data_IF_589309474538
#
_entry.id   IF_589309474538
#
_cell.length_a   1.000
_cell.length_b   1.000
_cell.length_c   1.000
_cell.angle_alpha   90.00
_cell.angle_beta   90.00
_cell.angle_gamma   90.00
#
_symmetry.space_group_name_H-M   'P 1'
#
loop_
_entity.id
_entity.type
_entity.pdbx_description
1 polymer ?
#
# COMPACT_ATOMS: atom_id res chain seq x y z
N UNK A 1 15.71 6.56 -2.52
CA UNK A 1 14.66 6.83 -3.17
C UNK A 1 13.69 7.37 -2.14
N UNK A 2 13.13 8.83 -2.00
CA UNK A 2 12.35 9.22 -1.33
C UNK A 2 10.92 9.19 -1.94
N UNK A 3 10.38 8.78 -2.33
CA UNK A 3 9.17 7.92 -2.65
C UNK A 3 8.09 9.15 -2.38
N UNK A 4 8.13 8.91 -1.18
CA UNK A 4 6.99 9.10 0.16
C UNK A 4 7.07 10.86 0.15
N UNK A 5 7.59 11.39 -0.23
CA UNK A 5 7.85 12.99 -0.18
C UNK A 5 7.73 13.70 -1.33
N UNK A 6 7.53 12.79 -2.39
CA UNK A 6 7.38 13.49 -3.61
C UNK A 6 5.49 13.18 -3.85
N UNK A 7 4.71 14.33 -4.17
CA UNK A 7 3.61 14.21 -4.63
C UNK A 7 3.05 14.71 -5.74
N UNK A 8 4.00 14.12 -6.82
CA UNK A 8 3.66 14.49 -8.01
C UNK A 8 4.08 13.17 -8.58
N UNK A 9 4.57 11.86 -8.12
CA UNK A 9 4.15 10.44 -8.41
C UNK A 9 2.73 10.19 -7.96
N UNK A 10 2.39 9.34 -8.84
CA UNK A 10 0.77 8.60 -8.96
C UNK A 10 1.08 6.87 -8.13
N UNK A 11 -0.40 7.16 -7.39
CA UNK A 11 -0.12 5.48 -6.55
C UNK A 11 -0.12 4.25 -7.24
N UNK A 12 0.06 4.51 -9.07
CA UNK A 12 -0.06 3.42 -9.62
C UNK A 12 2.06 2.89 -9.93
N UNK A 13 2.34 4.15 -9.75
CA UNK A 13 4.09 4.03 -9.72
C UNK A 13 4.19 3.64 -8.61
N UNK A 14 4.04 3.74 -7.62
CA UNK A 14 4.39 3.33 -6.31
C UNK A 14 4.31 1.97 -6.23
N UNK A 15 2.66 1.79 -6.83
CA UNK A 15 2.21 -0.06 -6.83
C UNK A 15 3.45 -1.13 -8.07
N UNK A 16 3.90 -0.24 -8.91
CA UNK A 16 4.75 -0.93 -9.93
C UNK A 16 5.94 -1.45 -8.84
N UNK A 17 6.61 -0.19 -8.12
CA UNK A 17 7.55 -0.32 -7.64
C UNK A 17 7.51 -1.56 -6.48
N UNK A 18 6.77 -1.49 -5.91
CA UNK A 18 6.24 -2.27 -4.94
C UNK A 18 6.03 -3.99 -5.23
N UNK A 19 5.22 -3.89 -6.37
CA UNK A 19 4.29 -5.20 -6.41
C UNK A 19 5.17 -6.22 -6.72
N UNK A 20 6.33 -6.38 -7.34
CA UNK A 20 7.72 -7.30 -7.46
C UNK A 20 8.09 -8.09 -6.26
N UNK A 21 8.26 -6.86 -4.93
CA UNK A 21 8.37 -7.23 -3.81
C UNK A 21 7.93 -7.98 -2.90
N UNK A 22 6.56 -7.39 -2.81
CA UNK A 22 5.17 -7.64 -2.54
C UNK A 22 5.30 -9.23 -2.60
N UNK A 23 5.13 -9.41 -4.06
CA UNK A 23 4.43 -10.79 -4.19
C UNK A 23 5.91 -12.03 -4.08
N UNK A 24 7.33 -11.80 -4.10
CA UNK A 24 8.37 -12.51 -2.90
C UNK A 24 7.94 -12.03 -2.03
N UNK A 25 7.58 -11.46 -1.01
CA UNK A 25 7.37 -11.30 0.36
C UNK A 25 6.18 -12.49 0.59
N UNK A 26 5.10 -12.41 -0.19
CA UNK A 26 3.79 -12.99 0.37
C UNK A 26 3.94 -14.37 -0.03
N UNK A 27 4.64 -14.73 -1.22
CA UNK A 27 5.04 -16.30 -1.64
C UNK A 27 6.17 -16.81 -0.53
N UNK A 28 6.98 -16.30 -0.35
CA UNK A 28 8.07 -16.64 1.01
C UNK A 28 7.40 -16.62 2.28
N UNK A 29 7.00 -15.57 2.89
CA UNK A 29 6.66 -15.41 4.18
C UNK A 29 5.22 -16.08 4.32
N UNK A 30 4.12 -16.02 3.53
CA UNK A 30 2.87 -16.31 3.47
C UNK A 30 3.21 -17.88 4.37
N UNK A 31 3.46 -18.55 3.50
CA UNK A 31 3.96 -19.96 4.75
C UNK A 31 4.37 -19.87 6.15
N UNK A 32 5.15 -19.01 6.36
CA UNK A 32 6.11 -19.18 7.52
C UNK A 32 5.40 -18.47 8.84
N UNK A 33 5.44 -17.35 8.55
CA UNK A 33 5.04 -15.98 9.39
C UNK A 33 4.06 -14.91 8.83
N UNK A 34 2.63 -15.78 8.58
CA UNK A 34 1.27 -15.08 8.30
C UNK A 34 0.87 -13.86 9.42
N UNK A 35 1.45 -13.35 10.56
CA UNK A 35 1.06 -12.74 11.40
C UNK A 35 2.28 -11.33 10.87
N UNK A 36 3.63 -11.61 10.78
CA UNK A 36 4.51 -10.55 10.40
C UNK A 36 4.84 -10.17 9.22
N UNK A 37 3.82 -11.20 8.10
CA UNK A 37 3.76 -10.45 6.59
C UNK A 37 2.72 -9.92 7.06
N UNK A 38 1.69 -9.76 7.81
CA UNK A 38 0.33 -8.78 7.35
C UNK A 38 0.97 -7.58 8.34
N UNK A 39 1.49 -7.78 9.48
CA UNK A 39 1.86 -6.32 10.32
C UNK A 39 2.70 -5.54 8.76
N UNK A 40 3.83 -6.43 8.19
CA UNK A 40 4.84 -5.48 7.37
C UNK A 40 3.81 -5.01 6.12
N UNK A 41 2.71 -5.26 5.66
CA UNK A 41 1.66 -5.14 4.82
C UNK A 41 0.90 -3.98 5.10
N UNK A 42 0.79 -4.22 6.51
CA UNK A 42 0.19 -2.93 7.18
C UNK A 42 0.83 -1.68 6.94
N UNK A 43 2.34 -1.85 7.16
CA UNK A 43 3.01 -0.55 7.23
C UNK A 43 2.89 0.01 5.97
N UNK A 44 2.91 -0.85 4.82
CA UNK A 44 2.86 -0.30 3.85
C UNK A 44 1.51 0.69 3.49
N UNK A 45 0.90 -0.01 3.81
CA UNK A 45 -0.84 0.83 3.78
C UNK A 45 -0.55 2.12 4.61
N UNK A 46 -0.09 2.09 5.95
CA UNK A 46 -0.34 3.07 6.68
C UNK A 46 1.08 4.41 6.09
N UNK A 47 2.28 3.57 4.81
CA UNK A 47 2.71 4.59 4.50
C UNK A 47 1.95 5.35 3.46
N UNK A 48 1.00 4.56 2.38
CA UNK A 48 0.08 4.80 1.66
C UNK A 48 -0.78 6.40 2.62
N UNK A 49 -1.32 6.01 2.92
CA UNK A 49 -2.22 6.63 3.92
C UNK A 49 -1.63 8.15 4.77
N UNK A 50 -0.39 8.34 5.03
CA UNK A 50 0.49 9.05 5.11
C UNK A 50 1.06 10.02 3.55
N UNK A 51 1.24 9.37 2.95
CA UNK A 51 1.54 10.10 1.50
C UNK A 51 0.39 10.67 0.70
N UNK A 52 -1.10 9.74 0.45
CA UNK A 52 -2.05 10.38 0.49
C UNK A 52 -2.65 12.04 0.82
N UNK A 53 -2.24 11.87 2.02
CA UNK A 53 -2.43 13.07 3.11
C UNK A 53 -1.42 14.42 2.86
N UNK A 54 -0.60 13.82 2.47
CA UNK A 54 0.40 15.33 1.89
C UNK A 54 -0.31 15.38 0.61
N UNK A 55 0.06 14.28 -0.41
CA UNK A 55 -0.52 14.60 -1.73
C UNK A 55 -1.70 15.42 -2.02
N UNK A 56 -2.69 15.37 -1.05
CA UNK A 56 -3.67 15.91 -1.47
C UNK A 56 -4.34 16.85 -0.08
N UNK A 57 -3.28 17.25 0.74
CA UNK A 57 -3.75 18.07 1.49
C UNK A 57 -4.81 18.10 2.78
N UNK A 58 -4.79 16.59 2.63
CA UNK A 58 -5.89 16.09 4.00
C UNK A 58 -5.46 15.22 4.95
N UNK A 59 -6.51 15.78 6.15
CA UNK A 59 -6.21 15.10 7.13
C UNK A 59 -6.14 13.17 7.11
N UNK A 60 -5.64 12.72 8.25
CA UNK A 60 -5.87 11.24 8.39
C UNK A 60 -6.96 10.49 7.97
N UNK A 61 -8.15 11.12 8.60
CA UNK A 61 -8.93 9.68 8.61
C UNK A 61 -9.42 9.94 6.95
N UNK A 62 -9.48 10.88 6.64
CA UNK A 62 -9.96 11.73 4.88
C UNK A 62 -8.60 10.78 4.29
N UNK A 63 -7.10 10.84 4.37
CA UNK A 63 -7.00 9.66 3.87
C UNK A 63 -6.63 8.25 3.84
N UNK A 64 -7.36 7.92 5.40
CA UNK A 64 -7.56 6.29 4.93
C UNK A 64 -8.95 5.73 4.00
N UNK A 65 -9.78 7.18 4.64
CA UNK A 65 -11.35 6.76 3.17
C UNK A 65 -10.30 6.70 2.15
N UNK A 66 -9.80 7.79 1.63
CA UNK A 66 -9.59 7.98 0.35
C UNK A 66 -8.54 6.63 -0.09
N UNK A 67 -8.05 6.04 0.62
CA UNK A 67 -7.18 4.43 0.36
C UNK A 67 -8.41 3.46 0.25
N UNK A 68 -9.13 3.50 1.13
CA UNK A 68 -10.31 2.60 0.85
C UNK A 68 -10.82 2.87 -0.22
N UNK A 69 -11.40 4.06 -0.71
CA UNK A 69 -12.27 4.01 -2.05
C UNK A 69 -11.33 3.52 -3.21
N UNK A 70 -9.99 4.47 -3.23
CA UNK A 70 -8.85 3.72 -4.43
C UNK A 70 -8.94 2.01 -4.27
N UNK A 71 -8.72 1.24 -3.40
CA UNK A 71 -8.18 -0.32 -3.39
C UNK A 71 -9.83 -0.37 -3.45
N UNK A 72 -11.09 0.12 -3.00
CA UNK A 72 -12.39 -0.58 -3.82
C UNK A 72 -12.45 -0.71 -5.26
N UNK A 73 -11.89 0.18 -6.01
CA UNK A 73 -11.81 0.51 -7.47
C UNK A 73 -11.07 -0.39 -8.20
N UNK A 74 -9.65 -0.43 -7.75
CA UNK A 74 -8.54 -0.98 -7.99
C UNK A 74 -8.26 -2.31 -7.01
N UNK A 75 -8.80 -2.87 -6.81
CA UNK A 75 -8.06 -4.07 -5.85
C UNK A 75 -7.15 -5.27 -5.96
N UNK A 76 -7.15 -4.86 -7.51
CA UNK A 76 -5.59 -5.58 -7.78
C UNK A 76 -4.44 -4.33 -8.00
N UNK A 77 -4.16 -3.03 -7.90
CA UNK A 77 -3.16 -2.18 -7.89
C UNK A 77 -2.19 -2.36 -6.57
N UNK A 78 -2.23 -2.77 -5.72
CA UNK A 78 -1.46 -4.05 -5.02
C UNK A 78 -1.42 -5.45 -4.83
N UNK A 79 -0.72 -6.15 -5.18
CA UNK A 79 -0.39 -7.59 -4.58
C UNK A 79 -0.76 -7.86 -3.65
N UNK A 80 -0.89 -7.24 -2.68
CA UNK A 80 -1.41 -7.55 -1.10
C UNK A 80 -2.79 -7.40 -0.61
N UNK A 81 -3.87 -6.28 -1.64
CA UNK A 81 -4.67 -6.27 -1.53
C UNK A 81 -5.38 -7.40 -2.47
N UNK A 82 -4.82 -7.57 -3.83
CA UNK A 82 -5.65 -8.55 -4.38
C UNK A 82 -6.04 -9.82 -3.44
N UNK A 83 -4.65 -10.04 -2.82
CA UNK A 83 -4.31 -11.66 -1.42
C UNK A 83 -5.27 -11.36 -0.65
N UNK A 84 -5.87 -10.37 -0.25
CA UNK A 84 -6.98 -9.92 0.99
C UNK A 84 -6.03 -9.46 2.04
N UNK A 85 -4.61 -9.37 2.11
CA UNK A 85 -3.74 -8.64 3.13
C UNK A 85 -4.81 -7.38 3.38
N UNK A 86 -5.27 -7.13 4.38
CA UNK A 86 -4.98 -5.39 4.53
C UNK A 86 -5.59 -5.48 6.02
#
# INVERSE_FOLDING_TARGET
MNIWRNTKVEISEISKLFNAKLRGWIVYYGKYSKRSLRNTLLLIDRKLVKWLGKKHKIGYRKAVAKLKTIRQANPELFYHWKVGYS
#
